data_IF_031302318333
#
_entry.id   IF_031302318333
#
_cell.length_a   1.000
_cell.length_b   1.000
_cell.length_c   1.000
_cell.angle_alpha   90.00
_cell.angle_beta   90.00
_cell.angle_gamma   90.00
#
_symmetry.space_group_name_H-M   'P 1'
#
loop_
_entity.id
_entity.type
_entity.pdbx_description
1 polymer ?
#
# COMPACT_ATOMS: atom_id res chain seq x y z
N UNK A 1 4.46 -9.72 -12.27
CA UNK A 1 4.06 -10.23 -12.15
C UNK A 1 3.94 -11.64 -13.17
N UNK A 2 3.69 -12.04 -13.35
CA UNK A 2 3.47 -13.08 -13.89
C UNK A 2 4.14 -12.98 -14.95
N UNK A 3 4.51 -12.15 -15.53
CA UNK A 3 4.58 -12.54 -17.32
C UNK A 3 6.45 -12.87 -17.11
N UNK A 4 6.63 -13.21 -15.92
CA UNK A 4 8.03 -13.74 -16.41
C UNK A 4 8.12 -14.99 -17.18
N UNK A 5 7.43 -15.72 -17.41
CA UNK A 5 6.93 -16.80 -18.48
C UNK A 5 6.99 -15.83 -19.54
N UNK A 6 6.64 -15.05 -19.84
CA UNK A 6 6.56 -14.60 -21.57
C UNK A 6 8.17 -13.95 -22.25
N UNK A 7 9.11 -14.24 -20.77
CA UNK A 7 10.52 -13.82 -21.56
C UNK A 7 11.65 -15.04 -21.06
N UNK A 8 11.26 -15.91 -22.02
CA UNK A 8 12.14 -17.05 -21.64
C UNK A 8 13.90 -16.87 -21.70
N UNK A 9 13.69 -16.00 -22.21
CA UNK A 9 14.96 -15.72 -22.32
C UNK A 9 15.96 -15.35 -20.93
N UNK A 10 15.19 -15.28 -20.31
CA UNK A 10 15.49 -14.45 -18.82
C UNK A 10 16.03 -15.55 -18.13
N UNK A 11 17.40 -15.43 -17.40
CA UNK A 11 18.07 -16.47 -16.87
C UNK A 11 17.27 -16.13 -15.32
N UNK A 12 16.70 -17.16 -14.94
CA UNK A 12 16.08 -17.23 -13.63
C UNK A 12 15.04 -16.77 -13.42
N UNK A 13 13.92 -17.35 -12.40
CA UNK A 13 12.94 -16.01 -12.15
C UNK A 13 13.36 -15.07 -11.52
N UNK A 14 12.02 -13.93 -11.85
CA UNK A 14 11.52 -12.49 -11.71
C UNK A 14 10.92 -12.78 -10.49
N UNK A 15 11.33 -12.22 -9.22
CA UNK A 15 10.93 -12.54 -7.88
C UNK A 15 10.07 -11.33 -8.10
N UNK A 16 8.54 -11.47 -7.80
CA UNK A 16 7.69 -10.27 -7.11
C UNK A 16 7.05 -10.23 -5.48
N UNK A 17 7.66 -9.00 -5.12
CA UNK A 17 7.43 -9.03 -3.76
C UNK A 17 6.48 -7.95 -3.49
N UNK A 18 5.54 -8.49 -2.59
CA UNK A 18 4.26 -7.23 -2.40
C UNK A 18 4.77 -6.31 -1.28
N UNK A 19 4.86 -5.26 -1.57
CA UNK A 19 5.14 -4.28 -0.50
C UNK A 19 4.27 -3.37 -0.18
N UNK A 20 2.99 -3.90 0.09
CA UNK A 20 1.71 -3.64 0.41
C UNK A 20 1.10 -4.11 1.37
N UNK A 21 1.38 -5.02 1.96
CA UNK A 21 0.72 -5.98 3.00
C UNK A 21 1.29 -5.46 4.17
N UNK A 22 1.79 -4.30 4.93
CA UNK A 22 1.73 -3.82 6.70
C UNK A 22 1.25 -4.17 7.20
N UNK A 23 0.13 -3.53 6.57
CA UNK A 23 -1.24 -3.53 7.43
C UNK A 23 -2.15 -3.56 6.48
N UNK A 24 -3.65 -4.51 7.07
CA UNK A 24 -4.83 -4.80 6.40
C UNK A 24 -5.82 -5.36 7.05
N UNK A 25 -6.18 -5.99 6.32
CA UNK A 25 -7.97 -6.77 6.91
C UNK A 25 -7.00 -7.37 7.98
N UNK A 26 -6.18 -8.29 8.15
CA UNK A 26 -5.06 -9.05 9.20
C UNK A 26 -4.44 -8.25 10.55
N UNK A 27 -4.84 -6.87 10.59
CA UNK A 27 -4.23 -6.25 11.28
C UNK A 27 -5.42 -5.18 11.85
N UNK A 28 -5.13 -4.38 12.67
CA UNK A 28 -5.40 -3.05 13.30
C UNK A 28 -4.90 -1.96 11.86
N UNK A 29 -5.41 -0.35 12.26
CA UNK A 29 -5.07 0.34 11.58
C UNK A 29 -3.68 0.90 11.34
N UNK A 30 -3.65 0.98 9.63
CA UNK A 30 -1.93 1.51 9.41
C UNK A 30 -1.64 1.59 8.08
N UNK A 31 -0.65 2.04 7.69
CA UNK A 31 -0.63 2.21 6.43
C UNK A 31 0.27 0.93 5.70
N UNK A 32 -0.02 0.78 4.18
CA UNK A 32 -0.14 -0.50 3.59
C UNK A 32 1.65 -0.73 3.57
N UNK A 33 2.42 0.56 3.67
CA UNK A 33 3.40 0.51 3.93
C UNK A 33 4.23 1.90 4.13
N UNK A 34 5.60 1.28 4.78
CA UNK A 34 5.94 2.51 5.42
C UNK A 34 7.52 2.37 5.07
N UNK A 35 8.33 3.43 5.36
CA UNK A 35 10.23 3.75 5.28
C UNK A 35 10.73 2.42 5.86
N UNK A 36 10.47 1.93 7.02
CA UNK A 36 11.04 0.82 7.52
C UNK A 36 10.40 -0.55 7.23
N UNK A 37 9.50 -1.11 6.23
CA UNK A 37 8.63 -1.53 6.15
C UNK A 37 9.66 -2.49 4.82
N UNK A 38 9.87 -1.28 3.95
CA UNK A 38 10.60 -0.66 2.17
C UNK A 38 11.76 -1.18 2.80
N UNK A 39 12.81 -0.84 3.56
CA UNK A 39 14.04 -0.76 3.64
C UNK A 39 14.23 -2.44 4.09
N UNK A 40 13.69 -2.96 5.19
CA UNK A 40 13.21 -4.50 5.78
C UNK A 40 12.97 -5.07 4.17
N UNK A 41 12.14 -5.19 3.44
CA UNK A 41 12.02 -5.94 2.46
C UNK A 41 12.85 -5.69 1.26
N UNK A 42 13.75 -4.33 0.95
CA UNK A 42 14.88 -4.52 0.60
C UNK A 42 16.21 -5.46 0.93
N UNK A 43 16.10 -5.15 1.93
CA UNK A 43 17.14 -6.00 2.90
C UNK A 43 17.34 -7.97 2.44
N UNK A 44 15.64 -8.22 2.81
CA UNK A 44 15.86 -9.02 2.07
C UNK A 44 15.70 -9.65 1.43
N UNK A 45 15.23 -9.14 -0.14
CA UNK A 45 15.62 -9.72 -1.26
C UNK A 45 16.91 -8.96 -2.02
N UNK A 46 18.48 -8.91 -1.11
CA UNK A 46 19.51 -8.17 -1.18
C UNK A 46 20.13 -9.25 -2.07
N UNK A 47 20.11 -10.52 -1.22
CA UNK A 47 20.77 -11.77 -1.66
C UNK A 47 20.21 -12.58 -2.85
N UNK A 48 18.79 -12.44 -3.39
CA UNK A 48 17.96 -13.42 -4.08
C UNK A 48 19.12 -13.29 -5.34
N UNK A 49 19.30 -14.47 -5.95
CA UNK A 49 19.87 -14.17 -7.18
C UNK A 49 19.32 -13.50 -8.18
N UNK A 50 18.43 -13.50 -8.64
CA UNK A 50 17.33 -12.89 -9.51
C UNK A 50 16.59 -11.70 -9.30
N UNK A 51 16.16 -11.03 -10.59
CA UNK A 51 15.48 -9.63 -10.36
C UNK A 51 14.76 -10.00 -9.62
N UNK A 52 14.25 -8.48 -8.85
CA UNK A 52 13.08 -8.71 -8.26
C UNK A 52 12.88 -7.46 -8.30
N UNK A 53 11.02 -7.42 -8.48
CA UNK A 53 9.92 -6.54 -8.89
C UNK A 53 9.61 -6.05 -7.56
N UNK A 54 9.13 -5.06 -7.15
CA UNK A 54 8.32 -4.36 -6.31
C UNK A 54 7.26 -4.26 -6.34
N UNK A 55 6.42 -4.67 -5.85
CA UNK A 55 4.77 -4.68 -6.18
C UNK A 55 4.48 -3.35 -4.98
N UNK A 56 3.92 -2.38 -5.69
CA UNK A 56 3.06 -1.46 -4.43
C UNK A 56 1.74 -1.13 -4.96
N UNK A 57 0.50 -0.81 -4.18
CA UNK A 57 -0.58 -0.53 -4.30
C UNK A 57 -1.44 0.30 -3.75
N UNK A 58 -2.26 1.35 -4.05
CA UNK A 58 -2.84 2.22 -3.54
C UNK A 58 -3.81 1.72 -2.77
N UNK A 59 -4.80 2.75 -2.42
CA UNK A 59 -6.62 1.93 -1.93
C UNK A 59 -5.87 2.04 -0.42
N UNK A 60 -6.75 1.18 0.45
CA UNK A 60 -6.57 1.00 1.86
C UNK A 60 -7.93 0.39 2.15
N UNK A 61 -8.20 0.99 3.36
CA UNK A 61 -8.99 0.10 4.29
C UNK A 61 -9.81 1.15 5.55
N UNK A 62 -11.29 0.48 5.62
CA UNK A 62 -11.59 1.36 6.76
C UNK A 62 -12.05 0.56 7.84
N UNK A 63 -11.02 0.74 9.09
CA UNK A 63 -11.42 -0.06 10.06
C UNK A 63 -12.47 0.31 11.43
N UNK A 64 -13.59 -0.34 10.94
CA UNK A 64 -14.44 0.24 11.85
C UNK A 64 -14.03 -0.68 13.58
N UNK A 65 -14.73 -0.37 14.57
CA UNK A 65 -14.91 -0.03 16.15
C UNK A 65 -15.12 -1.98 16.53
N UNK A 66 -16.14 -1.81 15.50
CA UNK A 66 -16.69 -3.19 15.99
C UNK A 66 -16.10 -4.63 15.43
N UNK A 67 -14.52 -4.08 14.66
CA UNK A 67 -13.63 -5.30 14.29
C UNK A 67 -14.23 -5.83 12.77
N UNK A 68 -14.95 -4.86 12.04
CA UNK A 68 -15.05 -5.21 10.95
C UNK A 68 -13.90 -4.47 9.69
N UNK A 69 -13.23 -4.79 8.66
CA UNK A 69 -12.39 -4.01 7.86
C UNK A 69 -13.03 -4.40 6.79
N UNK A 70 -13.11 -2.88 6.16
CA UNK A 70 -13.85 -2.93 4.93
C UNK A 70 -12.71 -2.66 4.14
N UNK A 71 -12.68 -3.07 2.63
CA UNK A 71 -11.34 -2.88 2.00
C UNK A 71 -11.92 -1.42 0.43
N UNK A 72 -11.02 -0.28 0.75
CA UNK A 72 -11.42 0.86 -0.36
C UNK A 72 -10.69 1.17 -1.29
N UNK A 73 -10.80 1.68 -2.47
CA UNK A 73 -10.03 2.36 -3.43
C UNK A 73 -9.82 3.58 -2.92
N UNK A 74 -8.72 4.31 -3.71
CA UNK A 74 -8.42 5.79 -2.99
C UNK A 74 -9.78 6.55 -3.47
N UNK A 75 -10.15 6.56 -4.35
CA UNK A 75 -11.55 7.21 -4.77
C UNK A 75 -12.91 7.06 -3.48
N UNK A 76 -12.95 5.93 -3.09
CA UNK A 76 -13.75 5.79 -2.35
C UNK A 76 -13.81 6.26 -0.96
N UNK A 77 -12.27 6.09 -0.58
CA UNK A 77 -11.62 6.67 0.84
C UNK A 77 -12.09 7.52 0.18
N UNK A 78 -11.81 9.22 -0.69
CA UNK A 78 -11.76 10.35 -0.64
C UNK A 78 -13.33 10.68 -0.66
N UNK A 79 -13.91 10.06 -1.30
CA UNK A 79 -15.23 9.93 -1.80
C UNK A 79 -16.18 9.97 0.09
N UNK A 80 -15.69 9.08 0.89
CA UNK A 80 -15.84 8.81 2.20
C UNK A 80 -15.54 10.48 3.17
N UNK A 81 -14.48 10.55 3.12
CA UNK A 81 -14.15 11.47 3.82
C UNK A 81 -15.14 12.58 3.60
N UNK A 82 -15.01 13.05 2.17
CA UNK A 82 -15.89 13.93 2.17
C UNK A 82 -17.55 13.89 2.79
N UNK A 83 -18.18 12.66 2.56
CA UNK A 83 -19.36 12.79 3.04
C UNK A 83 -19.67 12.90 4.35
N UNK A 84 -18.43 12.51 5.17
CA UNK A 84 -18.42 12.45 6.51
C UNK A 84 -17.38 13.80 7.10
N UNK A 85 -17.30 15.01 5.95
CA UNK A 85 -16.78 16.01 6.37
C UNK A 85 -15.33 15.77 7.22
N UNK A 86 -14.54 14.62 7.19
CA UNK A 86 -13.75 13.95 8.12
C UNK A 86 -11.95 14.86 7.28
N UNK A 87 -11.64 15.05 8.43
CA UNK A 87 -9.95 16.14 7.64
C UNK A 87 -9.27 14.89 7.21
N UNK A 88 -8.73 14.59 6.61
CA UNK A 88 -7.48 13.87 5.98
C UNK A 88 -6.11 14.40 6.22
N UNK A 89 -5.21 13.42 6.94
CA UNK A 89 -4.12 14.05 6.82
C UNK A 89 -3.07 12.67 6.85
N UNK A 90 -2.03 13.54 6.38
CA UNK A 90 -0.70 12.80 6.29
C UNK A 90 0.29 12.25 6.91
N UNK A 91 0.82 10.86 7.40
CA UNK A 91 1.39 10.21 7.79
C UNK A 91 2.92 10.22 7.54
N UNK A 92 3.76 10.39 8.57
CA UNK A 92 5.16 10.06 7.96
C UNK A 92 5.42 8.74 6.80
N UNK A 93 4.96 7.48 6.97
CA UNK A 93 4.90 6.99 6.05
C UNK A 93 4.73 7.31 4.54
N UNK A 94 3.87 8.58 4.09
CA UNK A 94 3.31 8.74 3.02
C UNK A 94 1.93 8.49 3.02
N UNK A 95 1.50 7.50 3.48
CA UNK A 95 -0.06 7.65 3.59
C UNK A 95 -0.85 8.83 4.16
N UNK A 96 -2.09 8.75 3.77
CA UNK A 96 -3.28 9.42 4.50
C UNK A 96 -4.11 8.41 5.06
N UNK A 97 -4.79 9.43 6.19
CA UNK A 97 -5.75 8.44 7.18
C UNK A 97 -6.58 9.65 7.33
N UNK A 98 -7.71 9.08 8.04
CA UNK A 98 -8.47 10.18 8.76
C UNK A 98 -9.40 8.98 9.55
N UNK A 99 -10.26 9.85 10.44
CA UNK A 99 -11.63 8.83 11.42
C UNK A 99 -12.74 9.72 11.14
N UNK A 100 -13.78 8.80 11.49
CA UNK A 100 -15.31 9.42 11.26
C UNK A 100 -15.94 8.83 12.11
N UNK A 101 -17.43 9.15 12.81
CA UNK A 101 -18.18 8.20 13.42
C UNK A 101 -19.59 7.96 12.02
N UNK A 102 -19.59 6.74 12.10
CA UNK A 102 -20.58 6.74 11.09
C UNK A 102 -22.12 6.84 11.74
N UNK A 103 -23.39 6.62 10.94
CA UNK A 103 -24.69 7.19 11.73
C UNK A 103 -24.97 6.56 12.58
N UNK A 104 -24.73 5.34 12.72
CA UNK A 104 -24.81 4.03 13.99
C UNK A 104 -23.98 4.80 15.50
N UNK A 105 -23.00 5.82 15.62
CA UNK A 105 -22.41 6.26 16.25
C UNK A 105 -20.92 5.28 16.41
N UNK A 106 -20.29 4.21 15.14
CA UNK A 106 -19.55 3.24 15.39
C UNK A 106 -18.59 4.03 14.96
N UNK A 107 -16.98 3.99 15.26
CA UNK A 107 -15.82 5.16 15.05
C UNK A 107 -15.65 4.10 14.31
N UNK A 108 -14.87 4.74 13.42
CA UNK A 108 -14.04 4.30 11.61
C UNK A 108 -13.00 4.73 11.74
N UNK A 109 -11.44 3.94 11.97
CA UNK A 109 -10.01 4.65 11.33
C UNK A 109 -10.09 4.30 9.51
N UNK A 110 -9.45 5.14 8.65
CA UNK A 110 -9.72 4.63 7.32
C UNK A 110 -8.14 5.45 6.99
N UNK A 111 -6.89 4.34 6.29
CA UNK A 111 -6.13 4.57 5.90
C UNK A 111 -5.40 4.10 4.27
N UNK A 112 -5.20 5.19 3.57
CA UNK A 112 -4.88 4.86 2.47
C UNK A 112 -3.97 5.46 1.86
N UNK A 113 -3.27 5.29 0.62
CA UNK A 113 -2.43 5.71 -0.79
C UNK A 113 -3.13 6.01 -1.77
N UNK A 114 -2.77 7.16 -1.71
CA UNK A 114 -3.00 7.68 -3.28
C UNK A 114 -1.61 7.77 -4.29
N UNK A 115 -1.40 8.65 -5.27
CA UNK A 115 -0.77 9.10 -6.07
C UNK A 115 0.70 9.74 -5.23
N UNK A 116 0.49 10.37 -4.93
CA UNK A 116 1.00 11.06 -3.73
C UNK A 116 1.74 10.22 -3.22
N UNK A 117 1.34 9.23 -2.58
CA UNK A 117 1.81 8.26 -1.41
C UNK A 117 2.77 7.19 -2.28
N UNK A 118 2.06 6.64 -3.48
CA UNK A 118 2.66 5.93 -4.43
C UNK A 118 4.01 6.65 -5.08
N UNK A 119 4.25 7.78 -4.82
CA UNK A 119 5.45 8.43 -5.30
C UNK A 119 6.56 8.25 -4.19
N UNK A 120 5.95 8.63 -3.15
CA UNK A 120 6.71 8.81 -2.15
C UNK A 120 7.35 7.29 -1.90
N UNK A 121 7.01 6.05 -2.03
CA UNK A 121 7.40 4.77 -1.83
C UNK A 121 8.26 4.42 -2.89
N UNK A 122 8.01 4.49 -4.04
CA UNK A 122 8.73 4.43 -5.02
C UNK A 122 10.39 5.70 -5.10
N UNK A 123 10.00 6.32 -4.59
CA UNK A 123 11.24 7.48 -4.28
C UNK A 123 12.46 6.34 -3.11
N UNK A 124 11.38 5.75 -2.19
CA UNK A 124 12.09 5.36 -0.84
C UNK A 124 12.98 3.71 -1.73
N UNK A 125 12.13 3.17 -2.82
CA UNK A 125 12.86 2.53 -2.96
C UNK A 125 13.92 2.71 -3.91
N UNK A 126 13.70 3.65 -5.36
CA UNK A 126 14.71 4.09 -5.90
C UNK A 126 16.12 4.47 -5.37
N UNK A 127 15.67 5.24 -3.83
CA UNK A 127 17.15 5.56 -2.79
C UNK A 127 17.85 3.88 -2.69
N UNK A 128 16.98 2.95 -2.56
CA UNK A 128 18.21 1.72 -2.43
C UNK A 128 18.25 1.28 -3.56
N UNK A 129 18.24 1.99 -4.58
CA UNK A 129 18.89 1.10 -5.78
C UNK A 129 17.88 0.13 -6.59
N UNK A 130 16.92 0.54 -6.16
CA UNK A 130 16.00 -0.70 -7.27
C UNK A 130 15.24 -0.41 -8.53
N UNK A 131 14.85 -0.64 -9.27
CA UNK A 131 14.59 0.51 -10.43
C UNK A 131 13.45 -0.28 -10.95
N UNK A 132 13.03 -1.69 -10.56
CA UNK A 132 11.87 -2.69 -10.74
C UNK A 132 10.65 -2.46 -10.18
N UNK A 133 9.56 -1.81 -10.39
CA UNK A 133 8.20 -2.28 -9.56
C UNK A 133 6.79 -2.13 -10.61
N UNK A 134 6.23 -2.60 -9.99
CA UNK A 134 4.59 -2.54 -10.35
C UNK A 134 3.74 -2.32 -9.58
N UNK A 135 2.67 -1.34 -10.05
CA UNK A 135 1.86 -0.61 -9.52
C UNK A 135 0.49 -0.81 -9.99
N UNK A 136 -0.42 -1.35 -8.32
CA UNK A 136 -1.37 -2.30 -8.41
C UNK A 136 -2.69 -1.32 -8.20
N UNK A 137 -3.27 -0.53 -9.18
CA UNK A 137 -4.44 0.36 -8.63
C UNK A 137 -5.34 -0.12 -8.63
N UNK A 138 -6.18 -0.93 -7.24
CA UNK A 138 -7.14 -1.39 -6.65
C UNK A 138 -8.57 -0.67 -7.10
N UNK A 139 -9.04 -1.42 -7.96
CA UNK A 139 -10.60 -0.71 -8.39
C UNK A 139 -10.66 0.39 -8.91
N UNK A 140 -9.46 0.82 -9.23
CA UNK A 140 -9.65 2.02 -10.72
C UNK A 140 -9.78 1.56 -11.81
#
# INVERSE_FOLDING_TARGET
NIESDQIPWVEGPTYCVMCYNLYGSHSGPGPKADHEFLQSVMEKMKNVPAPVDYALANGGFDWSEDGSVTSLTTKQAQILAAEFAAECKTDVSGAKFYTYTDENGTSHEVWYGDQETLEIWMKWLQEGGNREFSIWRLGE
#
